data_IF_782751800165
#
_entry.id   IF_782751800165
#
_cell.length_a   1.000
_cell.length_b   1.000
_cell.length_c   1.000
_cell.angle_alpha   90.00
_cell.angle_beta   90.00
_cell.angle_gamma   90.00
#
_symmetry.space_group_name_H-M   'P 1'
#
loop_
_entity.id
_entity.type
_entity.pdbx_description
1 polymer ?
#
# COMPACT_ATOMS: atom_id res chain seq x y z
N UNK A 1 -2.01 15.25 -7.67
CA UNK A 1 -1.75 15.31 -6.30
C UNK A 1 -0.86 16.01 -5.86
N UNK A 2 0.21 15.29 -6.26
CA UNK A 2 1.55 16.20 -5.43
C UNK A 2 1.61 17.52 -6.17
N UNK A 3 1.46 18.25 -7.54
CA UNK A 3 1.22 19.60 -7.76
C UNK A 3 -0.18 20.44 -6.96
N UNK A 4 -0.70 20.37 -6.63
CA UNK A 4 -1.96 20.35 -6.29
C UNK A 4 -1.51 20.79 -4.47
N UNK A 5 -1.05 19.20 -3.91
CA UNK A 5 -0.58 19.73 -2.36
C UNK A 5 0.63 20.86 -2.26
N UNK A 6 1.45 20.72 -3.04
CA UNK A 6 2.70 21.71 -3.12
C UNK A 6 2.33 22.76 -3.29
N UNK A 7 1.64 23.17 -4.55
CA UNK A 7 0.75 24.63 -4.35
C UNK A 7 0.27 25.30 -2.86
N UNK A 8 -0.71 23.91 -2.72
CA UNK A 8 -1.35 24.31 -1.31
C UNK A 8 -0.52 24.63 0.06
N UNK A 9 0.22 24.29 0.26
CA UNK A 9 1.77 24.26 1.40
C UNK A 9 2.83 25.71 0.95
N UNK A 10 1.97 26.41 0.12
CA UNK A 10 2.87 27.69 -0.45
C UNK A 10 4.19 27.76 -1.47
N UNK A 11 4.34 26.36 -2.19
CA UNK A 11 5.61 26.29 -2.97
C UNK A 11 5.46 26.99 -3.96
N UNK A 12 6.49 27.12 -4.88
CA UNK A 12 6.89 27.45 -6.24
C UNK A 12 6.45 26.27 -6.69
N UNK A 13 5.82 25.67 -8.25
CA UNK A 13 5.87 24.27 -8.38
C UNK A 13 5.94 24.32 -9.27
N UNK A 14 6.97 23.89 -10.49
CA UNK A 14 7.50 23.11 -11.47
C UNK A 14 7.16 21.80 -11.97
N UNK A 15 6.56 21.82 -12.79
CA UNK A 15 6.27 20.41 -13.64
C UNK A 15 6.85 19.95 -14.69
N UNK A 16 7.93 19.09 -14.62
CA UNK A 16 8.80 18.17 -15.88
C UNK A 16 8.28 17.10 -16.08
N UNK A 17 7.91 17.46 -17.55
CA UNK A 17 7.23 16.21 -18.21
C UNK A 17 7.82 16.72 -19.70
N UNK A 18 7.85 15.11 -20.38
CA UNK A 18 7.91 14.99 -21.83
C UNK A 18 7.11 15.41 -23.35
N UNK A 19 6.08 15.65 -22.45
CA UNK A 19 4.62 16.21 -23.45
C UNK A 19 4.29 17.34 -23.82
N UNK A 20 4.34 17.73 -24.83
CA UNK A 20 4.02 19.14 -24.54
C UNK A 20 2.68 19.47 -24.39
N UNK A 21 1.77 18.90 -24.95
CA UNK A 21 0.07 18.31 -24.52
C UNK A 21 -0.08 18.79 -23.12
N UNK A 22 1.17 18.79 -22.19
CA UNK A 22 0.19 18.52 -20.76
C UNK A 22 0.67 19.88 -19.87
N UNK A 23 0.75 20.67 -20.89
CA UNK A 23 0.93 22.02 -20.68
C UNK A 23 0.02 23.07 -19.72
N UNK A 24 -0.85 22.94 -20.44
CA UNK A 24 -2.14 23.25 -20.04
C UNK A 24 -2.80 22.76 -18.50
N UNK A 25 -2.55 20.98 -18.45
CA UNK A 25 -3.09 20.60 -17.29
C UNK A 25 -2.61 20.78 -15.79
N UNK A 26 -0.75 21.03 -16.76
CA UNK A 26 -0.12 21.46 -15.49
C UNK A 26 -0.35 22.81 -14.97
N UNK A 27 -0.42 24.00 -15.73
CA UNK A 27 -0.89 25.01 -14.77
C UNK A 27 -2.40 25.07 -14.58
N UNK A 28 -3.11 24.39 -14.91
CA UNK A 28 -5.19 24.02 -14.10
C UNK A 28 -4.36 23.18 -12.77
N UNK A 29 -3.85 22.58 -12.87
CA UNK A 29 -3.15 21.94 -11.45
C UNK A 29 -2.78 22.88 -10.33
N UNK A 30 -1.78 23.66 -11.05
CA UNK A 30 -1.08 25.04 -9.99
C UNK A 30 0.42 24.71 -10.09
N UNK A 31 0.86 24.66 -11.25
CA UNK A 31 2.07 24.44 -11.23
C UNK A 31 2.73 25.78 -11.97
N UNK A 32 3.65 26.75 -11.40
CA UNK A 32 4.03 28.06 -11.32
C UNK A 32 5.02 28.00 -13.22
N UNK A 33 5.21 26.94 -13.20
CA UNK A 33 6.54 26.58 -13.81
C UNK A 33 6.49 25.43 -15.27
N UNK A 34 6.34 25.23 -16.33
CA UNK A 34 6.33 23.82 -16.63
C UNK A 34 7.65 23.91 -17.80
N UNK A 35 8.16 22.73 -17.39
CA UNK A 35 9.36 22.27 -18.26
C UNK A 35 9.71 21.35 -19.54
N UNK A 36 10.09 21.05 -20.42
CA UNK A 36 10.02 20.08 -20.98
C UNK A 36 11.46 19.29 -21.05
N UNK A 37 11.63 18.01 -20.48
CA UNK A 37 12.71 17.43 -19.61
C UNK A 37 13.50 16.57 -21.43
N UNK A 38 12.90 16.81 -22.26
CA UNK A 38 13.60 16.20 -23.79
C UNK A 38 14.52 17.84 -23.93
N UNK A 39 13.85 18.73 -23.43
CA UNK A 39 14.52 20.07 -24.45
C UNK A 39 15.78 20.35 -22.89
N UNK A 40 17.01 20.26 -24.00
CA UNK A 40 18.13 20.46 -23.17
C UNK A 40 18.05 21.90 -22.74
N UNK A 41 17.50 23.06 -23.61
CA UNK A 41 17.69 24.49 -23.38
C UNK A 41 16.95 24.43 -22.21
N UNK A 42 15.58 24.20 -22.12
CA UNK A 42 15.23 24.36 -20.79
C UNK A 42 15.61 23.53 -19.66
N UNK A 43 15.80 22.81 -19.26
CA UNK A 43 16.62 21.73 -18.57
C UNK A 43 17.91 22.64 -17.80
N UNK A 44 18.72 23.30 -18.74
CA UNK A 44 19.95 23.87 -18.48
C UNK A 44 19.20 24.98 -17.27
N UNK A 45 18.11 25.95 -18.01
CA UNK A 45 17.91 27.63 -17.82
C UNK A 45 17.22 26.62 -16.03
N UNK A 46 17.03 25.76 -15.73
CA UNK A 46 16.67 25.48 -14.31
C UNK A 46 17.77 24.78 -13.54
N UNK A 47 19.06 24.89 -14.04
CA UNK A 47 20.13 24.28 -13.23
C UNK A 47 19.87 25.05 -11.56
N UNK A 48 20.06 23.91 -10.28
CA UNK A 48 20.65 24.28 -9.20
C UNK A 48 19.37 25.11 -9.02
N UNK A 49 18.08 24.86 -9.26
CA UNK A 49 16.98 25.64 -8.68
C UNK A 49 16.15 24.73 -7.73
N UNK A 50 16.22 23.71 -7.22
CA UNK A 50 15.49 22.88 -6.71
C UNK A 50 15.67 22.29 -5.66
N UNK A 51 14.78 22.75 -3.96
CA UNK A 51 14.97 22.21 -3.26
C UNK A 51 14.43 20.54 -2.93
N UNK A 52 13.61 20.31 -3.58
CA UNK A 52 13.43 18.92 -3.88
C UNK A 52 12.33 19.01 -5.06
N UNK A 53 12.41 17.53 -5.57
CA UNK A 53 11.70 17.06 -6.44
C UNK A 53 11.05 15.60 -6.12
N UNK A 54 10.19 15.44 -6.50
CA UNK A 54 9.29 14.63 -6.68
C UNK A 54 8.77 13.61 -7.77
N UNK A 55 9.36 12.44 -7.49
CA UNK A 55 9.91 11.44 -8.82
C UNK A 55 8.50 10.76 -9.08
N UNK A 56 7.23 10.88 -9.66
CA UNK A 56 6.17 10.25 -9.33
C UNK A 56 5.77 9.25 -10.97
N UNK A 57 7.23 9.39 -11.64
CA UNK A 57 7.10 8.21 -12.59
C UNK A 57 7.26 6.62 -12.40
N UNK A 58 5.98 5.85 -13.07
CA UNK A 58 6.22 4.48 -12.47
C UNK A 58 6.97 3.44 -13.29
N UNK A 59 7.81 4.23 -14.17
CA UNK A 59 8.46 2.58 -14.65
C UNK A 59 9.84 3.58 -15.16
N UNK A 60 11.12 2.98 -15.21
CA UNK A 60 12.13 2.84 -15.58
C UNK A 60 12.69 3.86 -16.32
N UNK A 61 13.32 5.24 -15.71
CA UNK A 61 13.75 6.34 -16.68
C UNK A 61 14.75 7.26 -15.92
N UNK A 62 15.59 8.13 -17.11
CA UNK A 62 16.70 8.51 -16.48
C UNK A 62 16.98 9.59 -15.94
N UNK A 63 17.29 9.64 -14.39
CA UNK A 63 17.44 10.42 -13.25
C UNK A 63 18.71 11.61 -13.72
N UNK A 64 19.44 10.94 -13.90
CA UNK A 64 20.79 12.58 -14.56
C UNK A 64 20.82 13.30 -15.12
N UNK A 65 19.45 13.77 -16.16
CA UNK A 65 19.29 15.12 -16.23
C UNK A 65 18.65 16.09 -15.20
N UNK A 66 17.78 15.25 -14.12
CA UNK A 66 17.33 16.34 -13.00
C UNK A 66 18.41 16.27 -11.86
N UNK A 67 19.47 15.44 -11.70
CA UNK A 67 20.24 15.58 -10.78
C UNK A 67 20.68 17.13 -10.12
N UNK A 68 21.33 18.00 -11.54
CA UNK A 68 21.58 19.08 -11.69
C UNK A 68 20.89 19.89 -11.51
N UNK A 69 19.14 19.93 -11.59
CA UNK A 69 18.25 20.94 -11.34
C UNK A 69 18.56 20.97 -9.93
N UNK A 70 18.77 20.22 -9.31
CA UNK A 70 18.74 20.20 -7.58
C UNK A 70 19.27 21.61 -7.15
N UNK A 71 18.94 22.60 -5.90
CA UNK A 71 20.03 23.14 -5.51
C UNK A 71 20.53 22.67 -4.80
N UNK A 72 21.62 23.16 -4.17
CA UNK A 72 22.58 22.83 -2.41
C UNK A 72 21.91 22.43 -1.91
N UNK A 73 22.33 21.08 -1.66
CA UNK A 73 21.53 20.49 -0.60
C UNK A 73 19.90 19.59 -0.45
N UNK A 74 19.53 20.13 -2.06
CA UNK A 74 18.36 19.49 -2.35
C UNK A 74 18.14 17.83 -2.86
N UNK A 75 17.20 17.17 -2.66
CA UNK A 75 16.65 16.23 -2.50
C UNK A 75 15.77 15.33 -3.69
N UNK A 76 16.03 14.51 -4.32
CA UNK A 76 15.09 14.32 -5.29
C UNK A 76 14.46 13.00 -4.71
N UNK A 77 13.11 12.48 -4.33
CA UNK A 77 12.27 11.54 -3.87
C UNK A 77 11.79 11.03 -4.78
N UNK A 78 11.73 9.34 -5.16
CA UNK A 78 11.49 8.43 -5.76
C UNK A 78 10.22 8.24 -5.00
N UNK A 79 8.90 8.33 -5.50
CA UNK A 79 7.48 7.50 -5.10
C UNK A 79 6.75 6.79 -6.24
N UNK A 80 7.09 7.18 -7.35
CA UNK A 80 6.54 6.67 -8.45
C UNK A 80 7.23 5.04 -8.99
N UNK A 81 8.44 4.83 -9.13
CA UNK A 81 9.09 3.72 -9.31
C UNK A 81 8.88 2.45 -8.32
N UNK A 82 8.36 1.56 -8.28
CA UNK A 82 8.75 0.49 -7.44
C UNK A 82 9.69 -0.73 -8.29
N UNK A 83 10.97 -0.88 -8.20
CA UNK A 83 12.01 -1.88 -9.13
C UNK A 83 12.72 -1.21 -9.62
N UNK A 84 13.68 -1.72 -9.91
CA UNK A 84 14.99 -1.31 -10.05
C UNK A 84 14.97 0.30 -10.98
N UNK A 85 16.35 0.70 -10.77
CA UNK A 85 16.79 1.82 -10.95
C UNK A 85 17.95 1.29 -12.51
N UNK A 86 17.21 0.70 -13.46
CA UNK A 86 18.10 0.37 -14.30
C UNK A 86 19.64 1.01 -14.98
N UNK A 87 19.32 2.15 -14.72
CA UNK A 87 20.84 3.17 -15.26
C UNK A 87 21.71 3.56 -13.95
N UNK A 88 23.41 3.52 -14.26
CA UNK A 88 23.97 4.07 -12.98
C UNK A 88 23.95 5.41 -13.04
N UNK A 89 24.03 6.14 -11.95
CA UNK A 89 23.75 7.92 -11.28
C UNK A 89 25.56 8.37 -11.49
N UNK A 90 25.70 9.77 -11.75
CA UNK A 90 26.83 10.46 -11.89
C UNK A 90 26.58 10.72 -10.17
N UNK A 91 27.48 10.59 -9.75
CA UNK A 91 28.14 11.13 -8.06
C UNK A 91 28.53 12.36 -8.40
N UNK A 92 29.44 12.97 -9.82
CA UNK A 92 29.98 14.38 -9.55
C UNK A 92 28.66 15.69 -9.47
N UNK A 93 27.20 15.46 -9.91
CA UNK A 93 26.63 16.53 -9.64
C UNK A 93 26.15 16.53 -8.33
N UNK A 94 26.41 14.89 -7.19
CA UNK A 94 26.06 15.01 -6.40
C UNK A 94 27.28 15.32 -5.00
N UNK A 95 28.37 15.36 -5.46
CA UNK A 95 29.31 15.00 -4.47
C UNK A 95 29.49 16.59 -4.54
N UNK A 96 29.63 17.10 -5.51
CA UNK A 96 29.68 19.07 -6.19
C UNK A 96 28.29 20.07 -5.18
N UNK A 97 27.21 19.35 -5.46
CA UNK A 97 26.18 19.72 -4.90
C UNK A 97 25.15 19.47 -3.13
N UNK A 98 26.08 18.60 -2.95
CA UNK A 98 25.52 18.08 -1.73
C UNK A 98 24.45 17.39 -1.52
N UNK A 99 23.99 17.23 -2.53
CA UNK A 99 22.43 16.69 -3.53
C UNK A 99 22.54 15.28 -2.73
N UNK A 100 21.03 14.47 -2.37
CA UNK A 100 20.37 13.40 -2.08
C UNK A 100 19.84 12.96 -3.17
N UNK A 101 19.61 11.74 -2.95
CA UNK A 101 18.39 10.46 -3.41
C UNK A 101 17.93 9.82 -2.61
N UNK A 102 16.72 9.57 -2.38
CA UNK A 102 15.39 9.34 -1.17
C UNK A 102 14.59 8.63 -2.24
N UNK A 103 13.45 7.62 -1.26
CA UNK A 103 12.74 7.17 -1.93
C UNK A 103 11.74 6.82 -0.45
N UNK A 104 10.48 7.30 -0.83
CA UNK A 104 9.02 6.87 -0.01
C UNK A 104 8.13 6.09 -1.12
N UNK A 105 7.48 5.38 0.01
CA UNK A 105 5.88 4.89 -0.56
C UNK A 105 4.46 5.27 0.13
N UNK A 106 4.48 5.42 1.13
CA UNK A 106 3.19 5.64 2.50
C UNK A 106 3.74 6.63 3.27
N UNK A 107 2.95 7.48 3.86
CA UNK A 107 2.99 7.81 5.39
C UNK A 107 2.16 6.78 6.34
N UNK A 108 2.49 7.19 7.51
CA UNK A 108 1.93 6.60 8.89
C UNK A 108 0.16 7.14 8.62
N UNK A 109 -0.22 6.26 9.34
CA UNK A 109 -2.05 6.59 9.83
C UNK A 109 -2.47 8.22 10.62
N UNK A 110 -1.03 8.81 11.27
CA UNK A 110 -1.08 9.91 11.92
C UNK A 110 -1.49 11.16 10.83
N UNK A 111 -0.09 10.55 10.07
CA UNK A 111 0.40 11.44 8.76
C UNK A 111 -1.06 11.61 8.06
N UNK A 112 -1.38 10.06 7.70
CA UNK A 112 -2.91 10.20 6.75
C UNK A 112 -3.96 11.22 6.99
N UNK A 113 -3.87 11.28 7.91
CA UNK A 113 -5.45 11.58 8.97
C UNK A 113 -4.25 13.30 9.05
N UNK A 114 -3.59 14.01 9.07
CA UNK A 114 -2.95 14.99 8.80
C UNK A 114 -3.10 15.80 7.52
N UNK A 115 -2.70 15.11 6.43
CA UNK A 115 -2.79 15.18 4.94
C UNK A 115 -4.43 15.30 4.61
N UNK A 116 -5.32 14.60 5.34
CA UNK A 116 -6.77 14.48 4.35
C UNK A 116 -7.34 15.79 4.92
N UNK A 117 -7.04 15.67 6.81
CA UNK A 117 -7.91 17.46 7.23
C UNK A 117 -7.07 19.29 6.53
N UNK A 118 -5.48 18.67 6.00
CA UNK A 118 -5.29 20.01 5.04
C UNK A 118 -5.88 19.88 4.15
N UNK A 119 -6.31 18.42 3.07
CA UNK A 119 -6.83 18.34 2.27
C UNK A 119 -8.48 18.95 2.43
N UNK A 120 -9.43 18.92 3.46
CA UNK A 120 -10.30 19.33 3.83
C UNK A 120 -10.59 21.01 4.00
N UNK A 121 -9.46 21.40 4.65
CA UNK A 121 -9.31 22.88 5.27
C UNK A 121 -8.81 23.82 3.73
N UNK A 122 -7.93 23.05 2.68
CA UNK A 122 -7.41 23.71 2.14
C UNK A 122 -8.29 23.15 0.62
N UNK A 123 -9.48 23.12 0.66
CA UNK A 123 -10.44 22.42 -0.48
C UNK A 123 -9.54 21.43 -1.88
N UNK A 124 -8.82 20.86 -1.33
CA UNK A 124 -7.93 20.30 -2.33
C UNK A 124 -8.46 18.29 -2.76
N UNK A 125 -9.06 18.69 -4.07
CA UNK A 125 -9.13 16.86 -4.32
C UNK A 125 -8.77 16.85 -5.35
N UNK A 126 -8.72 15.24 -5.27
CA UNK A 126 -8.62 14.84 -6.59
C UNK A 126 -9.20 15.00 -8.30
N UNK A 127 -8.67 14.93 -9.34
CA UNK A 127 -9.36 15.29 -10.19
C UNK A 127 -10.01 13.56 -10.26
N UNK A 128 -11.30 13.80 -11.09
CA UNK A 128 -11.90 12.14 -11.06
C UNK A 128 -12.64 11.92 -11.82
N UNK A 129 -12.72 11.07 -12.52
CA UNK A 129 -14.35 10.05 -13.51
C UNK A 129 -14.74 9.19 -12.41
N UNK A 130 -16.21 9.12 -12.35
CA UNK A 130 -17.18 8.20 -11.99
C UNK A 130 -17.29 7.46 -12.84
N UNK A 131 -17.08 5.91 -12.31
CA UNK A 131 -17.63 4.95 -12.87
C UNK A 131 -18.13 4.16 -12.19
N UNK A 132 -19.55 3.44 -12.83
CA UNK A 132 -19.92 2.53 -12.42
C UNK A 132 -19.60 1.02 -12.27
N UNK A 133 -19.76 0.86 -10.63
CA UNK A 133 -19.36 -0.85 -10.62
C UNK A 133 -19.82 -1.35 -11.76
N UNK A 134 -18.83 -2.67 -12.57
CA UNK A 134 -19.75 -3.10 -13.15
C UNK A 134 -20.68 -4.40 -12.54
N UNK A 135 -21.72 -4.88 -13.08
CA UNK A 135 -22.90 -5.83 -12.36
C UNK A 135 -21.35 -7.13 -12.70
N UNK A 136 -20.80 -7.04 -13.68
CA UNK A 136 -20.33 -8.61 -13.71
C UNK A 136 -18.51 -8.10 -13.80
N UNK A 137 -18.00 -8.97 -12.66
CA UNK A 137 -16.29 -8.60 -12.56
C UNK A 137 -16.03 -9.20 -14.27
N UNK A 138 -15.39 -7.99 -14.91
CA UNK A 138 -14.44 -8.36 -16.34
C UNK A 138 -12.89 -8.82 -15.29
N UNK A 139 -12.74 -9.84 -15.40
CA UNK A 139 -11.67 -10.62 -14.93
C UNK A 139 -10.22 -9.79 -15.25
N UNK A 140 -10.23 -8.80 -14.61
CA UNK A 140 -8.80 -7.97 -14.95
C UNK A 140 -8.06 -8.72 -13.39
N UNK A 141 -6.71 -9.37 -14.02
CA UNK A 141 -5.65 -9.96 -12.66
C UNK A 141 -5.90 -11.06 -12.78
N UNK A 142 -4.35 -12.01 -13.58
CA UNK A 142 -3.88 -13.05 -13.48
C UNK A 142 -3.38 -13.66 -11.91
N UNK A 143 -4.18 -13.23 -11.23
CA UNK A 143 -3.15 -13.07 -9.61
C UNK A 143 -4.27 -13.80 -8.87
N UNK A 144 -4.07 -15.05 -8.13
CA UNK A 144 -5.29 -15.54 -7.11
C UNK A 144 -5.60 -14.55 -5.95
N UNK A 145 -6.50 -13.50 -5.90
CA UNK A 145 -7.33 -13.02 -5.06
C UNK A 145 -7.93 -13.78 -5.26
N UNK A 146 -8.20 -14.35 -3.26
CA UNK A 146 -9.54 -14.55 -2.97
C UNK A 146 -11.00 -14.47 -3.61
N UNK A 147 -11.46 -15.14 -4.06
CA UNK A 147 -12.98 -14.90 -5.05
C UNK A 147 -14.14 -14.83 -3.63
N UNK A 148 -14.80 -13.78 -3.85
CA UNK A 148 -15.52 -13.56 -3.16
C UNK A 148 -16.83 -13.91 -2.74
N UNK A 149 -17.25 -13.50 -1.50
CA UNK A 149 -18.39 -14.23 -1.09
C UNK A 149 -19.70 -14.83 -1.89
N UNK A 150 -20.16 -13.58 -2.59
CA UNK A 150 -20.97 -13.20 -3.42
C UNK A 150 -20.63 -14.49 -4.86
N UNK A 151 -20.22 -14.08 -5.20
CA UNK A 151 -19.68 -15.04 -6.47
C UNK A 151 -18.86 -16.18 -6.39
N UNK A 152 -18.93 -16.78 -5.07
CA UNK A 152 -19.36 -17.81 -4.47
C UNK A 152 -20.50 -18.52 -4.82
N UNK A 153 -21.30 -17.85 -4.28
CA UNK A 153 -22.68 -18.22 -3.76
C UNK A 153 -23.60 -18.33 -5.28
N UNK A 154 -22.84 -17.31 -6.21
CA UNK A 154 -23.64 -17.22 -7.42
C UNK A 154 -23.50 -18.60 -8.09
N UNK A 155 -21.98 -18.52 -8.14
CA UNK A 155 -21.39 -20.22 -9.12
C UNK A 155 -22.09 -21.51 -8.33
N UNK A 156 -22.01 -21.43 -7.11
CA UNK A 156 -22.68 -22.79 -6.24
C UNK A 156 -24.37 -22.69 -6.28
N UNK A 157 -25.37 -21.50 -6.34
CA UNK A 157 -26.17 -21.06 -7.34
C UNK A 157 -26.46 -22.46 -8.35
N UNK A 158 -26.09 -21.51 -9.81
CA UNK A 158 -26.20 -22.53 -10.97
C UNK A 158 -25.49 -23.49 -11.30
N UNK A 159 -24.72 -24.09 -10.18
CA UNK A 159 -24.64 -25.67 -9.99
C UNK A 159 -25.75 -26.25 -9.46
N UNK A 160 -26.22 -25.88 -8.21
CA UNK A 160 -27.64 -26.38 -8.19
C UNK A 160 -28.29 -26.14 -9.15
N UNK A 161 -28.66 -25.83 -9.96
CA UNK A 161 -29.68 -24.88 -11.39
C UNK A 161 -29.08 -26.29 -12.01
N UNK A 162 -28.49 -26.94 -11.95
CA UNK A 162 -28.23 -28.47 -12.93
C UNK A 162 -26.96 -28.30 -14.10
N UNK A 163 -26.03 -27.04 -13.41
CA UNK A 163 -24.85 -26.94 -14.68
C UNK A 163 -24.14 -27.90 -14.19
N UNK A 164 -22.93 -28.34 -15.08
CA UNK A 164 -21.82 -29.17 -14.51
C UNK A 164 -20.71 -28.26 -13.68
N UNK A 165 -19.88 -29.07 -13.03
CA UNK A 165 -18.75 -28.33 -13.14
C UNK A 165 -17.63 -28.05 -14.25
N UNK A 166 -17.64 -28.64 -15.30
CA UNK A 166 -16.39 -28.28 -16.19
C UNK A 166 -17.62 -26.73 -17.10
N UNK A 167 -18.71 -27.36 -16.96
CA UNK A 167 -19.64 -26.09 -17.68
C UNK A 167 -19.00 -24.73 -16.91
N UNK A 168 -19.42 -24.81 -15.78
CA UNK A 168 -18.93 -23.46 -14.60
C UNK A 168 -17.34 -23.23 -14.76
N UNK A 169 -16.57 -24.30 -14.47
CA UNK A 169 -15.13 -23.90 -14.83
C UNK A 169 -14.41 -23.12 -16.05
N UNK A 170 -15.19 -23.57 -17.57
CA UNK A 170 -15.28 -22.66 -18.62
C UNK A 170 -15.75 -21.65 -18.26
N UNK A 171 -17.13 -21.45 -18.15
CA UNK A 171 -17.69 -19.99 -18.19
C UNK A 171 -16.76 -19.24 -17.13
N UNK A 172 -16.51 -19.34 -16.18
CA UNK A 172 -15.81 -18.63 -14.71
C UNK A 172 -14.34 -18.21 -15.06
N UNK A 173 -13.86 -19.37 -15.94
CA UNK A 173 -12.43 -19.24 -16.09
C UNK A 173 -11.55 -19.83 -14.73
N UNK A 174 -12.57 -20.77 -14.06
CA UNK A 174 -12.28 -21.27 -12.72
C UNK A 174 -11.76 -22.70 -12.59
N UNK A 175 -11.12 -23.58 -12.07
CA UNK A 175 -10.43 -24.76 -12.34
C UNK A 175 -11.79 -25.53 -11.33
N UNK A 176 -12.16 -26.68 -11.82
CA UNK A 176 -12.90 -27.42 -11.42
C UNK A 176 -12.84 -28.03 -9.96
N UNK A 177 -11.57 -28.30 -9.29
CA UNK A 177 -10.78 -28.00 -8.09
C UNK A 177 -11.57 -27.18 -7.60
N UNK A 178 -11.62 -25.57 -7.56
CA UNK A 178 -11.71 -24.91 -7.09
C UNK A 178 -13.59 -24.88 -6.25
N UNK A 179 -14.14 -24.78 -7.47
CA UNK A 179 -15.55 -24.93 -7.48
C UNK A 179 -15.97 -26.47 -5.82
N UNK A 180 -15.72 -27.30 -6.32
CA UNK A 180 -15.51 -28.53 -5.53
C UNK A 180 -15.24 -28.00 -4.00
N UNK A 181 -14.26 -27.50 -3.52
CA UNK A 181 -13.65 -26.61 -2.55
C UNK A 181 -14.47 -25.72 -2.36
N UNK A 182 -15.17 -25.00 -2.57
CA UNK A 182 -16.75 -24.19 -1.91
C UNK A 182 -17.89 -25.31 -2.04
N UNK A 183 -18.03 -25.59 -2.57
CA UNK A 183 -19.03 -27.04 -2.43
C UNK A 183 -18.92 -27.51 -0.79
N UNK A 184 -17.61 -27.86 -0.94
CA UNK A 184 -17.27 -28.29 0.42
C UNK A 184 -17.18 -27.57 1.64
N UNK A 185 -16.90 -26.37 1.31
CA UNK A 185 -16.55 -25.40 2.38
C UNK A 185 -17.79 -24.03 1.58
N UNK A 186 -18.75 -23.60 1.67
CA UNK A 186 -19.18 -22.64 1.12
C UNK A 186 -19.05 -21.55 1.96
N UNK A 187 -19.07 -21.56 3.43
CA UNK A 187 -18.40 -19.78 3.85
C UNK A 187 -16.51 -19.58 3.47
N UNK A 188 -16.61 -18.72 3.68
CA UNK A 188 -14.90 -18.47 3.89
C UNK A 188 -14.40 -18.60 4.79
N UNK A 189 -13.17 -19.38 5.07
CA UNK A 189 -12.40 -19.04 6.64
C UNK A 189 -12.25 -17.80 7.01
N UNK A 190 -13.04 -17.77 8.10
CA UNK A 190 -13.06 -16.28 8.74
C UNK A 190 -11.35 -16.37 9.73
N UNK A 191 -10.67 -15.44 9.26
CA UNK A 191 -9.38 -15.48 10.04
C UNK A 191 -9.79 -14.58 11.71
N UNK A 192 -9.09 -15.71 12.32
CA UNK A 192 -9.26 -15.52 13.61
C UNK A 192 -7.78 -14.36 14.15
N UNK A 193 -8.32 -13.19 14.71
CA UNK A 193 -7.16 -12.08 14.50
C UNK A 193 -7.23 -12.62 16.36
N UNK A 194 -5.58 -12.88 16.51
CA UNK A 194 -5.45 -12.87 18.27
C UNK A 194 -4.47 -11.48 18.71
N UNK A 195 -4.71 -11.26 19.90
CA UNK A 195 -3.55 -10.07 20.73
C UNK A 195 -2.13 -10.36 20.42
N UNK A 196 -1.64 -9.86 19.60
CA UNK A 196 0.04 -9.37 19.33
C UNK A 196 0.69 -8.98 20.68
N UNK A 197 0.52 -8.81 21.87
CA UNK A 197 0.97 -8.37 23.16
C UNK A 197 -0.28 -9.10 24.62
N UNK A 198 0.29 -10.39 25.13
CA UNK A 198 -0.50 -10.48 26.58
C UNK A 198 -0.31 -9.28 27.74
N UNK A 199 -1.16 -9.22 28.58
CA UNK A 199 -0.39 -8.12 29.76
C UNK A 199 -0.47 -9.27 30.61
N UNK A 200 1.22 -9.29 31.09
CA UNK A 200 1.61 -10.21 32.13
C UNK A 200 1.19 -9.93 33.71
N UNK A 201 0.33 -8.64 33.99
CA UNK A 201 0.03 -8.93 35.54
C UNK A 201 -1.29 -9.43 35.29
N UNK A 202 -1.88 -8.85 34.42
CA UNK A 202 -3.37 -9.37 34.14
C UNK A 202 -3.45 -11.07 34.19
N UNK A 203 -2.56 -11.94 33.17
CA UNK A 203 -1.97 -13.33 33.26
C UNK A 203 -1.52 -13.77 34.75
N UNK A 204 -0.61 -12.97 35.41
CA UNK A 204 -0.65 -13.15 36.50
C UNK A 204 -1.47 -13.29 37.52
N UNK A 205 -2.87 -12.36 37.57
CA UNK A 205 -3.70 -12.90 38.40
C UNK A 205 -4.87 -13.82 37.76
N UNK A 206 -4.68 -13.85 36.42
CA UNK A 206 -5.73 -15.09 35.92
C UNK A 206 -5.08 -16.26 36.41
N UNK A 207 -4.01 -16.57 36.43
CA UNK A 207 -2.99 -18.01 37.81
C UNK A 207 -3.84 -17.89 38.57
N UNK A 208 -3.80 -16.96 39.56
CA UNK A 208 -4.45 -16.72 40.98
C UNK A 208 -5.69 -17.66 41.42
N UNK A 209 -6.46 -16.56 40.19
CA UNK A 209 -8.05 -16.67 40.44
C UNK A 209 -8.63 -18.22 39.79
N UNK A 210 -7.64 -18.74 38.54
CA UNK A 210 -7.98 -19.94 37.97
C UNK A 210 -6.73 -21.11 37.92
N UNK A 211 -6.08 -21.36 39.35
CA UNK A 211 -4.48 -22.34 39.23
C UNK A 211 -5.06 -23.57 38.65
N UNK A 212 -6.53 -24.21 38.45
CA UNK A 212 -6.30 -25.60 37.54
C UNK A 212 -7.04 -25.29 36.48
N UNK A 213 -6.83 -24.45 35.67
CA UNK A 213 -7.26 -23.96 34.38
C UNK A 213 -6.46 -24.42 33.29
N UNK A 214 -6.43 -24.96 31.93
CA UNK A 214 -5.60 -25.53 30.91
C UNK A 214 -5.30 -24.09 30.39
N UNK A 215 -4.44 -24.17 29.52
CA UNK A 215 -3.61 -23.46 28.84
C UNK A 215 -4.52 -22.82 27.77
N UNK A 216 -5.17 -23.35 27.54
CA UNK A 216 -6.50 -23.46 25.84
C UNK A 216 -7.56 -22.66 26.38
N UNK A 217 -7.82 -22.66 27.96
CA UNK A 217 -8.88 -21.64 28.62
C UNK A 217 -8.22 -20.41 29.24
N UNK A 218 -7.33 -20.32 29.39
CA UNK A 218 -6.64 -18.72 29.65
C UNK A 218 -6.52 -18.42 28.22
N UNK A 219 -5.84 -19.44 26.96
CA UNK A 219 -5.73 -18.44 25.64
C UNK A 219 -7.20 -17.94 25.31
N UNK A 220 -8.46 -18.46 25.62
CA UNK A 220 -9.78 -17.93 25.06
C UNK A 220 -9.70 -16.40 26.06
N UNK A 221 -9.63 -16.85 27.02
CA UNK A 221 -10.05 -14.93 27.71
C UNK A 221 -9.07 -14.11 27.30
N UNK A 222 -8.06 -14.33 27.26
CA UNK A 222 -6.55 -13.16 26.68
C UNK A 222 -6.76 -13.67 25.32
N UNK A 223 -7.45 -13.56 24.39
CA UNK A 223 -7.69 -13.88 22.61
C UNK A 223 -6.68 -14.41 22.49
N UNK A 224 -5.94 -14.99 22.64
CA UNK A 224 -4.21 -15.57 21.98
C UNK A 224 -4.21 -17.18 21.84
N UNK A 225 -3.10 -17.13 21.22
CA UNK A 225 -2.90 -18.68 21.62
C UNK A 225 -2.44 -19.60 22.47
N UNK A 226 -2.64 -20.72 22.57
CA UNK A 226 -2.00 -21.68 23.72
C UNK A 226 -0.55 -21.06 23.68
N UNK A 227 0.58 -21.31 22.94
CA UNK A 227 1.53 -21.10 22.48
C UNK A 227 1.99 -19.75 22.99
N UNK A 228 1.29 -18.62 22.63
CA UNK A 228 1.49 -17.39 23.48
C UNK A 228 1.35 -17.22 25.11
N UNK A 229 0.23 -18.19 25.73
CA UNK A 229 0.20 -18.25 26.78
C UNK A 229 1.01 -19.57 27.62
N UNK A 230 1.53 -20.24 26.86
CA UNK A 230 3.10 -21.08 27.16
C UNK A 230 3.92 -20.15 27.34
N UNK A 231 4.34 -19.13 26.02
CA UNK A 231 5.83 -18.43 26.52
C UNK A 231 5.36 -17.38 27.25
N UNK A 232 4.28 -16.91 28.15
CA UNK A 232 4.14 -15.88 28.90
C UNK A 232 4.30 -16.51 29.97
N UNK A 233 4.05 -17.63 30.00
CA UNK A 233 4.25 -18.22 31.92
C UNK A 233 5.15 -18.84 32.60
N UNK A 234 6.00 -19.04 31.09
CA UNK A 234 7.57 -19.34 30.70
C UNK A 234 8.25 -18.33 31.54
N UNK A 235 7.66 -17.02 30.63
CA UNK A 235 8.58 -15.68 31.27
C UNK A 235 8.03 -15.19 32.85
N UNK A 236 6.96 -15.73 33.32
CA UNK A 236 6.55 -15.55 34.77
C UNK A 236 7.21 -16.08 35.90
N UNK A 237 7.91 -17.20 35.09
CA UNK A 237 8.68 -18.64 35.94
C UNK A 237 7.09 -19.33 36.61
N UNK A 238 5.72 -19.13 35.61
CA UNK A 238 5.01 -20.09 36.32
C UNK A 238 4.66 -21.12 35.66
N UNK A 239 5.04 -22.42 35.86
CA UNK A 239 4.68 -23.17 34.85
C UNK A 239 4.95 -24.81 35.68
N UNK A 240 3.73 -25.35 35.74
CA UNK A 240 3.54 -26.83 36.63
C UNK A 240 2.77 -27.82 35.09
N UNK A 241 4.06 -28.59 35.66
CA UNK A 241 3.03 -29.79 34.55
C UNK A 241 1.78 -30.10 35.78
N UNK A 242 0.74 -30.58 34.95
CA UNK A 242 -0.62 -31.36 35.76
C UNK A 242 -0.36 -31.99 36.13
N UNK A 243 -0.16 -33.39 36.77
CA UNK A 243 -0.09 -35.14 37.24
C UNK A 243 -1.67 -35.28 36.24
N UNK A 244 -1.55 -36.31 35.74
CA UNK A 244 -2.62 -36.50 35.47
C UNK A 244 -3.46 -37.23 36.30
#
# INVERSE_FOLDING_TARGET
>A
MAVKLAKAMGAEVTLFTRSVGKSDDAYRLGASRVVLSTDESQMKAVASTFDLIIDTVPYTHDLKPYIPTLALDGTLVLVGLVGELEQTINTVPMIMGRRSISASVIGGIAETQEMLDFCAEHHIVPDVEMITIPTEPKICYNTPMAYSDDFRQQVLRQLNCGKTYRQLAEEYNISTRTILNWKANPDRKVRTSYTSKIDLEKLRQDVLDYPDAYQRERATRFNCTDRAIAKALKRLKLTRKKSD
#
